data_IF_223472056201
#
_entry.id   IF_223472056201
#
_cell.length_a   1.000
_cell.length_b   1.000
_cell.length_c   1.000
_cell.angle_alpha   90.00
_cell.angle_beta   90.00
_cell.angle_gamma   90.00
#
_symmetry.space_group_name_H-M   'P 1'
#
loop_
_entity.id
_entity.type
_entity.pdbx_description
1 polymer ?
#
# COMPACT_ATOMS: atom_id res chain seq x y z
N UNK A 1 17.93 10.13 2.00
CA UNK A 1 16.41 10.30 1.95
C UNK A 1 15.81 11.50 0.89
N UNK A 2 14.86 11.27 -0.27
CA UNK A 2 14.34 11.39 -1.16
C UNK A 2 13.69 12.82 -1.06
N UNK A 3 14.19 14.11 -1.11
CA UNK A 3 13.26 15.29 -0.58
C UNK A 3 12.08 16.35 -1.78
N UNK A 4 12.01 14.75 -2.96
CA UNK A 4 10.72 15.19 -3.66
C UNK A 4 9.68 14.28 -2.89
N UNK A 5 9.84 13.58 -2.20
CA UNK A 5 8.62 12.80 -1.17
C UNK A 5 8.24 13.40 0.23
N UNK A 6 7.34 13.44 -0.12
CA UNK A 6 6.35 14.04 0.82
C UNK A 6 7.01 13.82 2.22
N UNK A 7 6.83 14.88 3.38
CA UNK A 7 7.72 14.40 4.36
C UNK A 7 6.61 13.61 5.59
N UNK A 8 5.05 13.07 4.96
CA UNK A 8 4.07 12.54 5.77
C UNK A 8 4.19 11.23 5.52
N UNK A 9 5.01 10.67 4.41
CA UNK A 9 5.79 9.73 3.91
C UNK A 9 6.62 8.73 4.33
N UNK A 10 6.98 8.05 4.56
CA UNK A 10 7.92 6.97 4.56
C UNK A 10 8.20 5.99 4.02
N UNK A 11 9.46 5.82 3.18
CA UNK A 11 10.02 4.39 2.46
C UNK A 11 10.79 3.72 3.44
N UNK A 12 10.21 2.65 4.01
CA UNK A 12 10.95 1.59 4.96
C UNK A 12 12.04 0.98 4.51
N UNK A 13 11.77 0.78 3.36
CA UNK A 13 12.96 -0.30 2.51
C UNK A 13 13.00 0.10 0.98
N UNK A 14 14.14 0.39 0.63
CA UNK A 14 14.54 1.20 -0.87
C UNK A 14 13.44 -0.50 -1.95
N UNK A 15 13.19 -1.47 -1.68
CA UNK A 15 12.22 -2.13 -2.83
C UNK A 15 11.13 -2.04 -2.12
N UNK A 16 10.38 -0.64 -1.43
CA UNK A 16 9.18 -1.21 -1.46
C UNK A 16 8.43 -0.39 -2.61
N UNK A 17 7.31 -0.78 -2.84
CA UNK A 17 6.45 -0.45 -3.54
C UNK A 17 5.02 0.34 -2.76
N UNK A 18 5.10 0.25 -1.47
CA UNK A 18 4.36 1.07 -0.69
C UNK A 18 4.64 1.82 0.25
N UNK A 19 4.19 3.22 0.84
CA UNK A 19 4.90 4.06 1.69
C UNK A 19 4.07 4.04 2.63
N UNK A 20 4.75 4.30 3.84
CA UNK A 20 3.96 4.48 4.95
C UNK A 20 3.74 5.70 5.59
N UNK A 21 2.11 6.32 5.62
CA UNK A 21 1.29 6.90 6.19
C UNK A 21 2.28 7.47 7.84
N UNK A 22 3.04 8.68 7.58
CA UNK A 22 3.34 8.48 9.19
C UNK A 22 2.42 10.12 9.94
N UNK A 23 2.03 10.63 8.95
CA UNK A 23 1.71 12.04 9.62
C UNK A 23 0.24 11.99 8.86
N UNK A 24 -0.85 12.41 9.15
CA UNK A 24 -2.31 12.06 8.36
C UNK A 24 -2.64 13.04 7.40
N UNK A 25 -3.49 11.64 6.56
CA UNK A 25 -3.83 12.85 5.13
C UNK A 25 -5.09 13.23 5.37
N UNK A 26 -5.22 14.22 4.63
CA UNK A 26 -7.24 14.61 4.47
C UNK A 26 -7.35 14.16 2.92
N UNK A 27 -8.45 13.45 2.61
CA UNK A 27 -9.21 13.75 1.36
C UNK A 27 -9.38 15.18 0.70
N UNK A 28 -8.90 14.99 -0.54
CA UNK A 28 -9.00 15.99 -1.27
C UNK A 28 -7.42 17.16 -1.44
N UNK A 29 -6.83 16.44 -0.52
CA UNK A 29 -5.06 16.97 -0.17
C UNK A 29 -4.08 16.00 -1.28
N UNK A 30 -3.12 16.61 -1.51
CA UNK A 30 -1.88 16.02 -2.50
C UNK A 30 -0.82 15.57 -1.33
N UNK A 31 -0.28 14.56 -1.92
CA UNK A 31 1.53 14.05 -2.18
C UNK A 31 2.07 13.75 -2.90
N UNK A 32 3.58 14.23 -2.37
CA UNK A 32 4.36 14.25 -3.91
C UNK A 32 4.88 12.82 -3.12
N UNK A 33 5.23 12.21 -4.58
CA UNK A 33 6.31 10.72 -4.63
C UNK A 33 7.10 11.06 -5.40
N UNK A 34 8.46 11.08 -5.55
CA UNK A 34 8.91 11.19 -6.46
C UNK A 34 9.20 12.38 -7.49
N UNK A 35 8.82 13.45 -6.74
CA UNK A 35 8.53 14.53 -7.37
C UNK A 35 7.44 14.98 -8.34
N UNK A 36 5.89 13.70 -8.30
CA UNK A 36 4.93 13.99 -8.70
C UNK A 36 4.26 14.74 -7.77
N UNK A 37 2.90 14.62 -8.22
CA UNK A 37 1.99 15.26 -7.20
C UNK A 37 0.60 14.40 -7.28
N UNK A 38 -0.05 13.55 -6.50
CA UNK A 38 -0.95 12.39 -6.77
C UNK A 38 -2.16 12.54 -5.41
N UNK A 39 -3.52 12.93 -6.43
CA UNK A 39 -4.30 13.31 -5.19
C UNK A 39 -4.40 12.53 -3.98
N UNK A 40 -5.16 13.01 -2.80
CA UNK A 40 -5.56 11.67 -1.91
C UNK A 40 -6.49 11.78 -2.20
N UNK A 41 -7.73 10.47 -1.95
CA UNK A 41 -9.45 10.58 -2.59
C UNK A 41 -9.69 10.03 -0.94
N UNK A 42 -8.98 9.68 0.22
CA UNK A 42 -9.68 9.69 1.42
C UNK A 42 -8.76 9.83 2.46
N UNK A 43 -9.56 10.14 3.61
CA UNK A 43 -8.61 10.10 4.88
C UNK A 43 -8.00 9.39 5.58
N UNK A 44 -6.60 9.42 5.36
CA UNK A 44 -5.80 8.33 5.67
C UNK A 44 -4.92 8.27 6.98
N UNK A 45 -5.41 7.67 8.57
CA UNK A 45 -4.41 8.27 9.30
C UNK A 45 -3.32 7.44 9.45
N UNK A 46 -2.06 7.64 10.29
CA UNK A 46 -1.78 7.01 10.69
C UNK A 46 -1.02 5.48 10.92
N UNK A 47 -0.20 4.80 10.38
CA UNK A 47 -0.34 3.56 9.94
C UNK A 47 -0.83 2.75 8.50
N UNK A 48 -1.46 3.62 7.75
CA UNK A 48 -2.10 3.40 6.44
C UNK A 48 -0.59 3.02 5.78
N UNK A 49 -1.34 2.55 3.97
CA UNK A 49 -0.10 2.70 3.26
C UNK A 49 -0.52 3.49 1.84
N UNK A 50 0.35 3.69 1.30
CA UNK A 50 -0.58 3.95 -0.03
C UNK A 50 0.50 3.51 -0.94
N UNK A 51 0.30 3.60 -2.08
CA UNK A 51 1.38 2.72 -3.39
C UNK A 51 2.23 4.01 -3.88
N UNK A 52 3.33 3.51 -3.97
CA UNK A 52 4.86 4.50 -4.26
C UNK A 52 5.05 4.71 -5.99
N UNK A 53 4.35 3.72 -6.63
CA UNK A 53 4.01 3.96 -8.22
C UNK A 53 2.76 2.94 -8.09
N UNK A 54 2.53 2.86 -9.76
CA UNK A 54 1.65 2.17 -10.29
C UNK A 54 2.12 0.46 -10.19
N UNK A 55 0.93 -0.05 -9.60
CA UNK A 55 0.94 -1.60 -9.04
C UNK A 55 0.09 -2.15 -9.76
N UNK A 56 0.53 -3.18 -10.81
CA UNK A 56 -0.35 -4.27 -11.64
C UNK A 56 -0.82 -5.08 -10.73
N UNK A 57 -1.91 -5.37 -11.66
CA UNK A 57 -2.64 -6.77 -10.97
C UNK A 57 -1.94 -7.86 -10.96
N UNK A 58 -2.22 -8.60 -9.66
CA UNK A 58 -1.31 -10.11 -9.41
C UNK A 58 0.53 -9.84 -8.72
N UNK A 59 0.48 -8.49 -9.17
CA UNK A 59 1.91 -7.88 -8.69
C UNK A 59 2.34 -7.93 -7.32
N UNK A 60 3.55 -8.40 -6.51
CA UNK A 60 3.47 -8.58 -4.84
C UNK A 60 3.73 -7.25 -4.80
N UNK A 61 3.11 -6.97 -3.31
CA UNK A 61 3.14 -5.72 -2.78
C UNK A 61 4.27 -6.15 -1.24
N UNK A 62 5.38 -4.88 -2.02
CA UNK A 62 6.38 -5.08 -1.50
C UNK A 62 6.30 -4.27 0.10
N UNK A 63 6.75 -4.62 1.46
CA UNK A 63 6.94 -3.56 2.55
C UNK A 63 7.93 -4.30 3.59
N UNK A 64 8.72 -2.86 3.90
CA UNK A 64 9.92 -3.82 4.91
C UNK A 64 11.05 -4.73 3.76
N UNK A 65 10.85 -4.88 2.54
CA UNK A 65 11.59 -5.37 1.70
C UNK A 65 10.97 -7.05 1.51
N UNK A 66 9.86 -7.12 2.47
CA UNK A 66 9.77 -8.38 2.13
C UNK A 66 7.83 -8.40 1.30
N UNK A 67 7.51 -9.21 0.39
CA UNK A 67 6.24 -9.84 -0.14
C UNK A 67 5.25 -9.70 0.86
N UNK A 68 4.51 -8.70 1.30
CA UNK A 68 3.05 -8.81 2.12
C UNK A 68 2.23 -9.54 0.94
N UNK A 69 2.07 -9.63 0.06
CA UNK A 69 1.07 -9.76 -0.69
C UNK A 69 0.69 -9.48 -2.29
N UNK A 70 -0.24 -9.77 -2.82
CA UNK A 70 -0.36 -9.43 -4.14
C UNK A 70 -1.90 -8.48 -4.58
N UNK A 71 -1.45 -7.85 -5.14
CA UNK A 71 -2.47 -6.66 -5.61
C UNK A 71 -3.24 -7.24 -6.28
N UNK A 72 -5.00 -7.08 -5.95
CA UNK A 72 -5.81 -8.03 -6.30
C UNK A 72 -6.76 -7.61 -7.62
N UNK A 73 -5.78 -6.07 -7.95
CA UNK A 73 -6.60 -5.20 -8.88
C UNK A 73 -5.33 -4.00 -9.37
N UNK A 74 -5.08 -3.38 -10.06
CA UNK A 74 -4.23 -2.59 -10.62
C UNK A 74 -4.62 -0.97 -9.70
N UNK A 75 -3.09 -0.90 -8.94
CA UNK A 75 -3.59 0.37 -8.17
C UNK A 75 -2.46 1.51 -8.62
N UNK A 76 -2.91 2.84 -8.87
CA UNK A 76 -2.66 3.91 -8.95
C UNK A 76 -1.55 4.19 -8.19
N UNK A 77 -0.29 5.34 -8.35
CA UNK A 77 0.53 6.01 -7.38
C UNK A 77 -0.37 6.78 -6.90
N UNK A 78 0.05 6.89 -5.08
CA UNK A 78 -0.84 7.81 -4.60
C UNK A 78 -2.19 6.61 -3.64
N UNK A 79 -2.19 6.06 -4.33
CA UNK A 79 -3.93 5.50 -3.79
C UNK A 79 -3.39 4.45 -2.55
N UNK A 80 -4.48 4.13 -2.08
CA UNK A 80 -4.75 4.04 -0.60
C UNK A 80 -4.41 1.87 -1.01
N UNK A 81 -3.54 1.81 -0.21
CA UNK A 81 -3.42 0.11 -0.25
C UNK A 81 -3.75 -0.53 0.77
N UNK A 82 -4.69 -1.41 0.85
CA UNK A 82 -5.54 -2.08 2.39
C UNK A 82 -6.16 -3.06 1.34
N UNK A 83 -6.96 -3.63 2.52
CA UNK A 83 -7.81 -5.41 1.87
C UNK A 83 -8.73 -5.22 0.72
N UNK A 84 -8.69 -4.06 0.40
CA UNK A 84 -9.31 -4.14 -1.04
C UNK A 84 -9.03 -3.66 -2.07
N UNK A 85 -7.42 -3.72 -2.27
CA UNK A 85 -7.03 -4.33 -3.25
C UNK A 85 -5.83 -4.90 -2.49
N UNK A 86 -5.22 -5.74 -1.68
CA UNK A 86 -4.47 -6.63 -1.63
C UNK A 86 -4.95 -7.86 -0.81
N UNK A 87 -4.11 -8.79 -1.06
CA UNK A 87 -4.59 -9.99 -0.64
C UNK A 87 -3.33 -10.36 -0.30
N UNK A 88 -3.68 -11.77 1.05
CA UNK A 88 -2.78 -11.81 1.84
C UNK A 88 -2.26 -13.20 1.09
N UNK A 89 -1.06 -13.29 0.42
CA UNK A 89 -0.52 -14.42 -0.13
C UNK A 89 -0.63 -15.96 0.91
N UNK A 90 -0.20 -15.38 2.34
CA UNK A 90 0.09 -16.36 3.42
C UNK A 90 -1.50 -17.25 3.84
N UNK A 91 -2.30 -16.95 3.25
CA UNK A 91 -3.68 -17.18 3.26
C UNK A 91 -4.13 -18.64 3.08
N UNK A 92 -4.02 -19.49 4.25
CA UNK A 92 -3.74 -20.92 3.77
C UNK A 92 -5.35 -20.93 2.38
N UNK A 93 -4.50 -21.75 1.37
CA UNK A 93 -5.99 -22.06 0.39
C UNK A 93 -6.34 -23.41 1.05
N UNK A 94 -5.25 -23.88 1.74
CA UNK A 94 -6.66 -24.68 2.10
C UNK A 94 -6.86 -24.70 3.03
N UNK A 95 -7.18 -23.97 2.76
CA UNK A 95 -8.14 -24.06 3.71
C UNK A 95 -9.40 -25.14 3.15
N UNK A 96 -8.76 -25.60 3.35
CA UNK A 96 -9.48 -25.43 2.84
C UNK A 96 -10.91 -25.34 3.43
N UNK A 97 -11.59 -25.35 3.66
CA UNK A 97 -12.20 -25.32 4.09
C UNK A 97 -12.08 -24.57 5.44
N UNK A 98 -12.12 -25.04 5.52
CA UNK A 98 -12.10 -24.87 6.45
C UNK A 98 -11.61 -24.11 6.50
N UNK A 99 -11.29 -24.12 7.08
CA UNK A 99 -11.50 -22.98 7.80
C UNK A 99 -11.26 -22.13 7.39
N UNK A 100 -11.35 -21.95 7.03
CA UNK A 100 -10.51 -20.93 6.37
C UNK A 100 -10.93 -19.56 7.03
N UNK A 101 -11.31 -19.47 7.71
CA UNK A 101 -11.79 -17.89 7.53
C UNK A 101 -10.88 -17.41 8.22
N UNK A 102 -10.61 -17.34 8.67
CA UNK A 102 -9.79 -16.25 9.10
C UNK A 102 -9.51 -15.30 8.24
N UNK A 103 -9.59 -14.69 8.06
CA UNK A 103 -8.76 -14.38 7.14
C UNK A 103 -8.59 -13.28 7.46
N UNK A 104 -8.62 -12.75 7.82
CA UNK A 104 -8.44 -11.95 7.93
C UNK A 104 -7.37 -11.61 7.28
N UNK A 105 -7.40 -11.03 7.10
CA UNK A 105 -6.68 -10.78 7.20
C UNK A 105 -6.47 -9.77 6.97
#
# INVERSE_FOLDING_TARGET
MNPLTDHRLLRLHADDNVLTVISALTAGGRVFIDGAAFAVSAALPIGHKIAARAIETGAKIVKYGVPIGSATRAIAPGEHVHTHNLKSDYLPTFARGEGAHYEHA
#
